data_IF_447886856711
#
_entry.id   IF_447886856711
#
_cell.length_a   1.000
_cell.length_b   1.000
_cell.length_c   1.000
_cell.angle_alpha   90.00
_cell.angle_beta   90.00
_cell.angle_gamma   90.00
#
_symmetry.space_group_name_H-M   'P 1'
#
loop_
_entity.id
_entity.type
_entity.pdbx_description
1 polymer ?
#
# COMPACT_ATOMS: atom_id res chain seq x y z
N UNK A 1 -18.14 -17.80 38.11
CA UNK A 1 -16.24 -17.20 37.85
C UNK A 1 -17.17 -15.37 37.28
N UNK A 2 -16.35 -14.61 37.92
CA UNK A 2 -17.16 -13.10 38.12
C UNK A 2 -16.38 -12.18 36.87
N UNK A 3 -17.46 -11.69 36.28
CA UNK A 3 -16.83 -10.75 35.28
C UNK A 3 -15.92 -9.39 35.97
N UNK A 4 -15.02 -9.06 35.50
CA UNK A 4 -14.60 -7.78 36.08
C UNK A 4 -14.76 -6.80 35.56
N UNK A 5 -15.52 -5.31 35.83
CA UNK A 5 -15.70 -4.12 34.97
C UNK A 5 -14.50 -3.41 34.61
N UNK A 6 -14.66 -2.47 33.85
CA UNK A 6 -13.89 -1.71 32.65
C UNK A 6 -13.92 0.02 33.58
N UNK A 7 -12.83 0.00 34.45
CA UNK A 7 -12.81 1.44 35.93
C UNK A 7 -11.44 1.37 36.20
N UNK A 8 -10.23 0.38 35.46
CA UNK A 8 -9.03 0.54 36.51
C UNK A 8 -8.20 0.86 35.35
N UNK A 9 -8.49 2.12 34.62
CA UNK A 9 -7.32 2.47 33.93
C UNK A 9 -7.07 3.52 34.02
N UNK A 10 -7.63 4.54 34.61
CA UNK A 10 -7.35 6.19 34.18
C UNK A 10 -7.12 6.53 36.31
N UNK A 11 -6.02 6.14 36.58
CA UNK A 11 -5.70 7.07 37.78
C UNK A 11 -4.22 7.02 38.33
N UNK A 12 -3.67 6.99 36.80
CA UNK A 12 -2.15 7.26 37.15
C UNK A 12 -1.87 8.33 35.68
N UNK A 13 -2.62 9.27 35.67
CA UNK A 13 -2.33 10.49 34.30
C UNK A 13 -3.18 12.01 35.15
N UNK A 14 -2.85 11.92 36.49
CA UNK A 14 -3.50 13.01 37.28
C UNK A 14 -2.29 13.21 38.62
N UNK A 15 -0.75 13.62 38.31
CA UNK A 15 -0.23 14.53 39.32
C UNK A 15 1.19 14.98 37.84
N UNK A 16 0.73 16.25 37.53
CA UNK A 16 0.85 17.38 37.99
C UNK A 16 0.34 18.34 37.18
N UNK A 17 -0.24 19.52 38.45
CA UNK A 17 -0.70 20.33 38.30
C UNK A 17 -1.23 21.86 37.36
N UNK A 18 -1.82 22.36 36.76
CA UNK A 18 -2.32 24.11 36.84
C UNK A 18 -1.35 24.68 37.77
N UNK A 19 -1.25 25.67 37.83
CA UNK A 19 -1.86 27.05 38.82
C UNK A 19 -0.28 27.98 38.36
N UNK A 20 -0.67 28.73 37.75
CA UNK A 20 -0.55 30.59 37.22
C UNK A 20 -0.25 31.36 38.87
N UNK A 21 0.71 32.21 38.58
CA UNK A 21 0.75 33.81 38.79
C UNK A 21 1.85 34.74 38.46
N UNK A 22 1.62 35.65 38.06
CA UNK A 22 1.71 37.25 38.16
C UNK A 22 3.12 38.02 37.27
N UNK A 23 2.33 39.10 36.95
CA UNK A 23 3.43 40.00 36.01
C UNK A 23 4.39 40.71 37.25
N UNK A 24 5.68 40.85 36.99
CA UNK A 24 6.30 41.91 37.36
C UNK A 24 7.77 41.54 39.00
N UNK A 25 8.96 41.71 38.19
CA UNK A 25 9.61 42.11 39.73
C UNK A 25 11.02 41.27 38.70
N UNK A 26 11.55 42.29 38.89
CA UNK A 26 13.57 42.22 38.60
C UNK A 26 13.94 41.00 38.96
N UNK A 27 14.94 39.96 38.23
CA UNK A 27 15.58 39.14 38.59
C UNK A 27 16.74 38.25 37.11
N UNK A 28 17.37 39.45 37.33
CA UNK A 28 18.41 39.22 36.42
C UNK A 28 19.20 37.53 36.79
N UNK A 29 18.81 36.52 36.11
CA UNK A 29 19.57 35.11 36.84
C UNK A 29 19.91 34.77 35.11
N UNK A 30 21.26 35.43 34.80
CA UNK A 30 22.26 34.69 33.73
C UNK A 30 21.95 33.50 34.12
N UNK A 31 20.99 32.59 32.62
CA UNK A 31 21.19 31.05 32.32
C UNK A 31 22.31 30.89 31.47
N UNK A 32 23.46 30.68 31.78
CA UNK A 32 24.42 30.08 31.24
C UNK A 32 23.92 29.67 30.28
N UNK A 33 23.74 29.83 28.78
CA UNK A 33 23.02 29.18 27.48
C UNK A 33 24.05 28.09 27.59
N UNK A 34 23.80 26.97 27.46
CA UNK A 34 24.35 25.97 27.47
C UNK A 34 24.28 25.70 25.62
N UNK A 35 25.10 25.85 24.94
CA UNK A 35 24.83 26.02 23.17
C UNK A 35 24.57 24.28 22.97
N UNK A 36 24.43 23.20 23.50
CA UNK A 36 24.49 22.48 23.57
C UNK A 36 22.21 21.76 23.38
N UNK A 37 21.49 23.09 24.42
CA UNK A 37 20.06 22.58 24.60
C UNK A 37 19.59 23.75 23.46
N UNK A 38 20.46 24.36 22.83
CA UNK A 38 20.22 25.25 21.75
C UNK A 38 20.26 24.31 20.61
N UNK A 39 21.08 23.64 20.27
CA UNK A 39 21.69 23.01 18.74
C UNK A 39 20.52 22.14 19.00
N UNK A 40 19.29 21.49 20.16
CA UNK A 40 18.61 20.21 19.83
C UNK A 40 16.99 20.68 19.66
N UNK A 41 16.58 22.67 19.47
CA UNK A 41 15.41 23.06 19.70
C UNK A 41 15.36 23.20 17.76
N UNK A 42 15.68 22.73 16.64
CA UNK A 42 15.77 22.86 15.62
C UNK A 42 16.13 21.47 14.74
N UNK A 43 16.62 20.24 15.04
CA UNK A 43 16.75 19.39 14.52
C UNK A 43 15.45 18.49 14.57
N UNK A 44 14.89 17.95 13.21
CA UNK A 44 13.84 16.56 13.73
C UNK A 44 13.80 16.05 13.06
N UNK A 45 13.84 14.52 13.25
CA UNK A 45 13.93 13.69 13.00
C UNK A 45 12.45 12.59 12.56
N UNK A 46 12.63 12.18 11.41
CA UNK A 46 11.37 11.43 11.33
C UNK A 46 11.99 9.69 10.19
N UNK A 47 11.17 8.94 10.98
CA UNK A 47 10.96 7.69 9.80
C UNK A 47 9.78 7.75 9.14
N UNK A 48 9.87 8.49 7.90
CA UNK A 48 8.74 8.94 6.87
C UNK A 48 8.03 7.30 6.56
N UNK A 49 6.48 8.05 6.77
CA UNK A 49 5.54 7.47 6.32
C UNK A 49 5.54 6.76 4.85
N UNK A 50 5.85 5.87 4.44
CA UNK A 50 6.01 5.48 2.70
C UNK A 50 4.56 5.54 2.12
N UNK A 51 4.37 5.72 0.87
CA UNK A 51 3.22 6.11 0.39
C UNK A 51 3.61 5.08 -0.87
N UNK A 52 2.85 4.01 -1.21
CA UNK A 52 2.67 3.08 -2.35
C UNK A 52 1.07 3.56 -2.95
N UNK A 53 1.05 3.39 -4.62
CA UNK A 53 0.15 3.46 -5.29
C UNK A 53 -0.08 2.57 -5.52
N UNK A 54 -1.66 2.33 -5.83
CA UNK A 54 -2.42 1.11 -5.86
C UNK A 54 -3.35 1.76 -6.88
N UNK A 55 -3.61 0.91 -8.02
CA UNK A 55 -4.52 1.09 -9.15
C UNK A 55 -5.40 0.34 -9.04
N UNK A 56 -7.12 -0.19 -8.98
CA UNK A 56 -7.90 -1.29 -8.67
C UNK A 56 -8.16 -1.41 -10.24
N UNK A 57 -9.36 -2.18 -10.56
CA UNK A 57 -10.16 -2.81 -12.01
C UNK A 57 -8.72 -2.69 -13.18
N UNK A 58 -7.66 -2.85 -12.90
CA UNK A 58 -7.02 -2.65 -14.24
C UNK A 58 -7.28 -4.54 -14.78
N UNK A 59 -6.77 -4.50 -16.25
CA UNK A 59 -7.42 -5.63 -16.56
C UNK A 59 -8.48 -5.98 -17.65
N UNK A 60 -9.63 -4.90 -17.43
CA UNK A 60 -11.02 -5.53 -17.98
C UNK A 60 -10.91 -4.61 -19.58
N UNK A 61 -10.95 -5.37 -21.19
CA UNK A 61 -10.95 -4.77 -21.97
C UNK A 61 -12.24 -4.11 -22.40
N UNK A 62 -13.41 -4.72 -21.91
CA UNK A 62 -14.88 -3.66 -21.72
C UNK A 62 -14.37 -2.34 -20.53
N UNK A 63 -15.08 -1.43 -20.93
CA UNK A 63 -15.06 -0.03 -20.42
C UNK A 63 -16.83 0.07 -19.51
N UNK A 64 -17.71 -0.56 -20.33
CA UNK A 64 -19.01 -0.60 -19.88
C UNK A 64 -19.35 -1.59 -18.70
N UNK A 65 -20.11 -0.93 -17.87
CA UNK A 65 -20.62 -1.69 -16.41
C UNK A 65 -21.71 -2.23 -16.92
N UNK A 66 -22.01 -3.34 -16.76
CA UNK A 66 -22.74 -4.41 -16.76
C UNK A 66 -23.64 -5.06 -15.81
N UNK A 67 -23.55 -4.32 -14.76
CA UNK A 67 -23.65 -5.35 -13.29
C UNK A 67 -25.31 -5.06 -13.17
N UNK A 68 -25.93 -4.39 -14.39
CA UNK A 68 -27.51 -4.23 -13.98
C UNK A 68 -27.74 -5.49 -14.97
N UNK A 69 -27.20 -6.02 -15.42
CA UNK A 69 -27.70 -6.98 -16.73
C UNK A 69 -27.06 -8.67 -15.59
N UNK A 70 -26.32 -8.00 -14.15
CA UNK A 70 -25.88 -9.53 -14.17
C UNK A 70 -24.48 -10.00 -14.40
N UNK A 71 -23.40 -9.29 -15.09
CA UNK A 71 -22.23 -8.83 -15.99
C UNK A 71 -21.45 -8.25 -14.61
N UNK A 72 -19.99 -8.25 -14.80
CA UNK A 72 -19.14 -7.69 -13.86
C UNK A 72 -19.40 -6.27 -13.59
N UNK A 73 -19.13 -5.83 -12.72
CA UNK A 73 -18.95 -3.95 -12.89
C UNK A 73 -17.33 -3.76 -12.99
N UNK A 74 -17.22 -3.79 -14.30
CA UNK A 74 -16.16 -2.96 -14.73
C UNK A 74 -16.11 -1.49 -14.21
N UNK A 75 -15.08 -1.11 -15.06
CA UNK A 75 -14.26 0.66 -15.07
C UNK A 75 -15.60 1.37 -15.05
N UNK A 76 -16.15 1.08 -16.61
CA UNK A 76 -17.70 2.12 -16.47
C UNK A 76 -17.45 3.31 -16.86
N UNK A 77 -16.18 3.09 -17.89
CA UNK A 77 -15.72 3.92 -18.95
C UNK A 77 -16.77 4.22 -20.54
N UNK A 78 -16.31 5.39 -20.91
CA UNK A 78 -17.11 5.29 -22.16
C UNK A 78 -16.46 4.89 -23.44
N UNK A 79 -15.24 3.67 -23.12
CA UNK A 79 -14.63 3.02 -24.62
C UNK A 79 -14.22 2.18 -23.77
N UNK A 80 -13.98 1.22 -24.93
CA UNK A 80 -12.77 0.08 -24.41
C UNK A 80 -11.46 0.69 -23.88
N UNK A 81 -11.21 -0.16 -22.83
CA UNK A 81 -9.37 -0.01 -22.84
C UNK A 81 -8.86 -0.77 -23.91
N UNK A 82 -7.53 0.25 -24.24
CA UNK A 82 -6.75 -0.61 -24.85
C UNK A 82 -5.24 -0.36 -24.32
N UNK A 83 -4.14 -1.18 -25.38
CA UNK A 83 -3.00 -0.95 -25.06
C UNK A 83 -2.06 -0.08 -24.60
N UNK A 84 -2.69 1.66 -24.64
CA UNK A 84 -2.25 2.94 -24.31
C UNK A 84 -2.77 3.62 -22.97
N UNK A 85 -3.41 2.58 -22.25
CA UNK A 85 -3.99 2.99 -20.89
C UNK A 85 -3.03 2.21 -19.80
N UNK A 86 -2.72 0.93 -20.25
CA UNK A 86 -1.30 -0.22 -19.70
C UNK A 86 -0.54 0.80 -19.64
N UNK A 87 0.29 1.28 -20.59
CA UNK A 87 1.34 2.65 -20.89
C UNK A 87 1.16 3.71 -20.34
N UNK A 88 0.29 3.74 -19.56
CA UNK A 88 0.01 5.29 -18.53
C UNK A 88 0.52 4.88 -17.49
N UNK A 89 0.10 3.33 -16.94
CA UNK A 89 0.86 2.94 -15.74
C UNK A 89 2.26 3.17 -15.60
N UNK A 90 2.63 2.05 -16.50
CA UNK A 90 4.15 2.68 -16.59
C UNK A 90 5.14 3.65 -16.79
N UNK A 91 4.14 4.98 -17.20
CA UNK A 91 4.50 6.31 -17.74
C UNK A 91 4.77 6.85 -15.85
N UNK A 92 3.27 6.89 -15.10
CA UNK A 92 3.13 7.30 -14.26
C UNK A 92 4.42 7.08 -13.26
N UNK A 93 4.56 5.09 -13.24
CA UNK A 93 5.78 4.69 -12.43
C UNK A 93 6.92 4.85 -12.97
N UNK A 94 7.54 5.80 -14.02
CA UNK A 94 8.66 5.90 -14.43
C UNK A 94 8.75 7.37 -14.12
N UNK A 95 7.85 8.12 -14.44
CA UNK A 95 7.94 9.80 -13.83
C UNK A 95 8.02 9.75 -12.65
N UNK A 96 8.35 9.13 -11.53
CA UNK A 96 8.36 9.00 -10.01
C UNK A 96 8.83 8.05 -9.66
N UNK A 97 9.54 7.05 -10.33
CA UNK A 97 10.91 6.13 -10.53
C UNK A 97 10.22 5.29 -9.22
N UNK A 98 9.19 4.93 -9.31
CA UNK A 98 7.83 3.98 -8.28
C UNK A 98 7.80 3.03 -8.81
N UNK A 99 7.21 1.44 -8.45
CA UNK A 99 6.54 0.81 -9.05
C UNK A 99 5.27 0.53 -8.63
N UNK A 100 3.88 1.54 -9.28
CA UNK A 100 2.36 1.30 -9.00
C UNK A 100 2.01 -0.52 -8.79
N UNK A 101 1.30 -0.40 -8.23
CA UNK A 101 0.21 -2.34 -7.85
C UNK A 101 -0.59 -1.97 -8.76
N UNK A 102 -0.89 -2.29 -10.06
CA UNK A 102 -1.88 -2.71 -10.74
C UNK A 102 -3.01 -4.09 -10.56
N UNK A 103 -3.81 -3.89 -9.87
CA UNK A 103 -4.61 -5.09 -9.07
C UNK A 103 -5.62 -5.47 -10.48
N UNK A 104 -4.98 -6.69 -11.07
CA UNK A 104 -5.63 -7.35 -12.38
C UNK A 104 -6.99 -8.22 -12.10
N UNK A 105 -8.33 -7.74 -12.84
CA UNK A 105 -9.04 -8.64 -12.96
C UNK A 105 -8.60 -9.53 -14.52
N UNK A 106 -8.32 -10.56 -14.71
CA UNK A 106 -8.29 -11.64 -15.94
C UNK A 106 -8.85 -11.87 -16.72
N UNK A 107 -10.06 -11.85 -16.50
CA UNK A 107 -10.88 -13.00 -17.54
C UNK A 107 -11.38 -12.46 -19.00
N UNK A 108 -10.90 -11.21 -18.82
CA UNK A 108 -10.92 -10.90 -20.54
C UNK A 108 -9.65 -11.04 -20.86
N UNK A 109 -8.59 -11.57 -20.48
CA UNK A 109 -7.62 -12.17 -21.58
C UNK A 109 -7.49 -13.39 -21.06
N UNK A 110 -8.78 -14.72 -21.07
CA UNK A 110 -8.75 -16.24 -21.33
C UNK A 110 -8.51 -15.86 -23.36
N UNK A 111 -7.47 -16.27 -23.77
CA UNK A 111 -7.42 -17.00 -24.87
C UNK A 111 -7.90 -17.80 -25.64
N UNK A 112 -8.08 -18.80 -24.77
CA UNK A 112 -8.31 -20.09 -25.06
C UNK A 112 -9.99 -20.64 -24.11
N UNK A 113 -10.43 -19.47 -23.51
CA UNK A 113 -11.97 -19.60 -23.21
C UNK A 113 -11.91 -21.10 -22.05
N UNK A 114 -10.42 -20.93 -21.09
CA UNK A 114 -10.53 -21.99 -20.10
C UNK A 114 -11.70 -21.57 -18.99
N UNK A 115 -12.18 -20.32 -18.30
CA UNK A 115 -12.78 -20.01 -17.41
C UNK A 115 -14.73 -20.73 -18.05
N UNK A 116 -14.78 -21.27 -18.77
CA UNK A 116 -15.67 -22.00 -19.18
C UNK A 116 -16.01 -23.29 -18.15
N UNK A 117 -14.37 -23.75 -17.83
CA UNK A 117 -13.97 -24.83 -16.80
C UNK A 117 -14.45 -24.51 -15.33
N UNK A 118 -14.65 -22.92 -14.89
CA UNK A 118 -15.08 -22.10 -13.83
C UNK A 118 -15.92 -21.48 -13.53
N UNK A 119 -17.42 -21.98 -13.58
CA UNK A 119 -18.41 -21.26 -14.28
C UNK A 119 -19.08 -20.27 -13.24
N UNK A 120 -17.99 -20.16 -11.80
CA UNK A 120 -18.11 -19.55 -10.49
C UNK A 120 -17.60 -17.74 -11.11
N UNK A 121 -16.35 -18.04 -11.96
CA UNK A 121 -15.19 -17.12 -12.46
C UNK A 121 -16.64 -15.73 -13.30
N UNK A 122 -17.82 -15.97 -14.30
CA UNK A 122 -17.89 -15.17 -15.05
C UNK A 122 -19.06 -15.72 -15.36
N UNK A 123 -19.81 -14.26 -15.94
CA UNK A 123 -21.20 -14.25 -16.16
C UNK A 123 -21.84 -15.31 -16.94
N UNK A 124 -21.28 -15.81 -17.75
CA UNK A 124 -21.45 -16.35 -18.93
C UNK A 124 -21.35 -18.31 -18.32
N UNK A 125 -20.72 -18.25 -17.19
CA UNK A 125 -20.92 -19.64 -16.59
C UNK A 125 -19.82 -20.93 -17.43
N UNK A 126 -20.48 -21.88 -17.97
CA UNK A 126 -19.85 -23.05 -18.84
C UNK A 126 -20.19 -22.47 -19.98
N UNK A 127 -20.79 -21.60 -20.41
CA UNK A 127 -20.68 -20.80 -22.00
C UNK A 127 -20.16 -19.53 -22.16
N UNK A 128 -19.10 -20.06 -21.16
CA UNK A 128 -18.30 -18.62 -21.61
C UNK A 128 -17.51 -18.74 -23.10
N UNK A 129 -17.01 -17.17 -23.47
CA UNK A 129 -16.99 -16.65 -24.80
C UNK A 129 -16.42 -15.69 -24.49
N UNK A 130 -14.87 -15.88 -24.39
CA UNK A 130 -14.30 -14.55 -24.69
C UNK A 130 -13.55 -13.76 -26.23
N UNK A 131 -13.78 -14.67 -27.23
CA UNK A 131 -13.13 -14.54 -28.57
C UNK A 131 -13.47 -13.03 -29.06
N UNK A 132 -14.18 -12.55 -28.50
CA UNK A 132 -14.14 -11.02 -29.29
C UNK A 132 -13.27 -10.07 -28.61
N UNK A 133 -12.34 -10.36 -27.37
CA UNK A 133 -11.13 -9.87 -26.79
C UNK A 133 -9.80 -10.52 -27.38
N UNK A 134 -10.16 -11.40 -28.04
CA UNK A 134 -8.95 -11.84 -28.66
C UNK A 134 -8.45 -11.12 -29.88
N UNK A 135 -7.16 -10.61 -29.90
CA UNK A 135 -6.52 -9.60 -31.21
C UNK A 135 -5.46 -9.13 -30.91
N UNK A 136 -4.33 -8.48 -31.57
CA UNK A 136 -3.14 -8.45 -31.56
C UNK A 136 -3.11 -7.27 -30.54
N UNK A 137 -4.12 -6.73 -29.46
CA UNK A 137 -3.70 -5.74 -28.31
C UNK A 137 -3.91 -6.41 -27.03
N UNK A 138 -4.26 -8.03 -27.04
CA UNK A 138 -3.61 -8.43 -25.92
C UNK A 138 -2.14 -8.71 -26.01
N UNK A 139 -1.73 -8.90 -27.17
CA UNK A 139 0.03 -9.20 -27.02
C UNK A 139 0.64 -8.04 -26.96
N UNK A 140 0.29 -6.82 -27.52
CA UNK A 140 0.57 -5.10 -27.46
C UNK A 140 0.94 -4.95 -25.68
N UNK A 141 -0.60 -5.14 -25.24
CA UNK A 141 -0.51 -5.01 -23.57
C UNK A 141 0.21 -6.15 -22.81
N UNK A 142 0.42 -7.36 -23.34
CA UNK A 142 1.25 -7.88 -22.44
C UNK A 142 3.13 -7.23 -22.92
N UNK A 143 3.28 -7.14 -23.85
CA UNK A 143 4.22 -6.48 -24.28
C UNK A 143 5.10 -5.23 -23.26
N UNK A 144 3.81 -4.30 -23.20
CA UNK A 144 4.08 -3.16 -22.30
C UNK A 144 4.07 -3.64 -20.65
N UNK A 145 3.65 -4.73 -20.65
CA UNK A 145 3.76 -5.08 -19.20
C UNK A 145 4.83 -5.82 -18.59
N UNK A 146 5.55 -6.66 -19.40
CA UNK A 146 6.97 -6.78 -20.03
C UNK A 146 7.84 -6.54 -19.67
N UNK A 147 8.18 -5.38 -21.04
CA UNK A 147 8.77 -4.47 -20.84
C UNK A 147 8.88 -3.33 -19.51
N UNK A 148 7.94 -3.27 -18.74
CA UNK A 148 8.08 -2.31 -18.11
C UNK A 148 7.83 -2.71 -16.29
N UNK A 149 8.43 -4.28 -16.05
CA UNK A 149 8.41 -4.75 -15.33
C UNK A 149 8.95 -3.94 -13.63
N UNK A 150 9.99 -2.80 -13.82
CA UNK A 150 10.58 -2.51 -13.22
C UNK A 150 9.79 -0.94 -12.42
N UNK A 151 8.35 -0.84 -13.51
CA UNK A 151 7.60 0.06 -12.90
C UNK A 151 5.98 0.08 -13.09
N UNK A 152 5.58 -0.94 -13.24
CA UNK A 152 4.20 -1.77 -12.74
C UNK A 152 4.57 -3.02 -12.28
N UNK A 153 3.30 -3.17 -10.94
CA UNK A 153 3.47 -4.68 -10.55
C UNK A 153 2.55 -5.18 -10.44
N UNK A 154 2.08 -6.42 -10.95
CA UNK A 154 0.86 -6.79 -11.32
C UNK A 154 0.13 -7.59 -9.88
N UNK A 155 -0.99 -7.07 -9.44
CA UNK A 155 -1.26 -7.64 -8.18
C UNK A 155 -2.85 -8.33 -8.28
N UNK A 156 -2.89 -9.28 -7.62
CA UNK A 156 -4.25 -10.11 -8.04
C UNK A 156 -5.10 -9.41 -7.23
N UNK A 157 -6.35 -9.55 -8.11
CA UNK A 157 -7.52 -8.71 -7.74
C UNK A 157 -8.55 -9.42 -7.83
N UNK A 158 -8.91 -10.25 -9.22
CA UNK A 158 -9.95 -10.85 -9.27
C UNK A 158 -9.59 -12.04 -11.01
N UNK A 159 -10.05 -13.40 -10.59
CA UNK A 159 -9.94 -13.75 -12.35
C UNK A 159 -12.01 -12.88 -13.07
N UNK A 160 -12.68 -12.87 -12.44
CA UNK A 160 -14.07 -11.59 -12.95
C UNK A 160 -14.58 -10.83 -12.00
N UNK A 161 -13.51 -10.51 -10.37
CA UNK A 161 -14.09 -10.11 -9.83
C UNK A 161 -15.29 -9.70 -8.78
N UNK A 162 -16.49 -10.40 -9.03
CA UNK A 162 -17.59 -11.32 -8.99
C UNK A 162 -17.41 -12.76 -8.96
N UNK A 163 -18.51 -12.94 -7.55
CA UNK A 163 -18.84 -14.83 -7.50
C UNK A 163 -20.13 -14.84 -8.00
N UNK A 164 -20.26 -15.69 -9.26
CA UNK A 164 -21.17 -16.11 -10.12
C UNK A 164 -21.64 -17.58 -9.35
N UNK A 165 -23.58 -17.41 -9.06
CA UNK A 165 -23.82 -19.45 -8.97
C UNK A 165 -24.92 -18.96 -10.08
N UNK A 166 -25.71 -19.62 -11.00
CA UNK A 166 -26.91 -19.92 -11.54
C UNK A 166 -27.09 -18.73 -12.56
N UNK A 167 -26.24 -17.66 -13.02
CA UNK A 167 -25.92 -16.61 -14.05
C UNK A 167 -26.15 -15.61 -12.88
N UNK A 168 -26.29 -15.22 -11.59
CA UNK A 168 -26.48 -14.51 -10.50
C UNK A 168 -25.38 -14.39 -10.25
N UNK A 169 -24.69 -12.82 -9.86
CA UNK A 169 -23.46 -12.55 -9.44
C UNK A 169 -23.86 -12.28 -7.57
N UNK A 170 -23.01 -12.71 -6.46
CA UNK A 170 -22.80 -12.19 -5.48
C UNK A 170 -21.18 -11.51 -5.41
N UNK A 171 -21.67 -10.27 -4.45
CA UNK A 171 -20.46 -9.37 -4.55
C UNK A 171 -19.43 -10.18 -3.23
N UNK A 172 -17.98 -10.10 -3.03
CA UNK A 172 -17.23 -10.87 -4.46
C UNK A 172 -16.73 -12.10 -4.38
N UNK A 173 -15.61 -11.94 -5.42
CA UNK A 173 -15.52 -13.50 -5.26
C UNK A 173 -14.43 -13.96 -4.36
N UNK A 174 -13.98 -13.26 -3.35
CA UNK A 174 -12.94 -14.07 -2.34
C UNK A 174 -13.94 -14.37 -1.34
N UNK A 175 -14.48 -13.23 -0.89
CA UNK A 175 -15.16 -12.75 0.23
C UNK A 175 -16.54 -12.15 -0.47
N UNK A 176 -17.91 -12.51 0.51
CA UNK A 176 -19.01 -12.25 0.17
C UNK A 176 -19.08 -11.17 1.02
N UNK A 177 -20.45 -10.37 0.86
CA UNK A 177 -20.55 -8.93 1.46
C UNK A 177 -20.71 -9.40 3.13
N UNK A 178 -20.95 -10.27 3.48
CA UNK A 178 -21.30 -10.57 5.06
C UNK A 178 -19.84 -10.91 5.67
N UNK A 179 -18.80 -11.26 4.75
CA UNK A 179 -17.42 -11.37 5.47
C UNK A 179 -17.10 -13.03 5.49
N UNK A 180 -17.98 -13.63 4.86
CA UNK A 180 -17.68 -15.36 4.43
C UNK A 180 -16.87 -15.22 3.53
N UNK A 181 -15.55 -15.71 3.58
CA UNK A 181 -14.67 -16.72 2.52
C UNK A 181 -15.33 -17.42 1.37
N UNK A 182 -15.26 -17.02 0.51
CA UNK A 182 -16.39 -18.46 -0.06
C UNK A 182 -15.12 -20.07 -0.12
N UNK A 183 -15.99 -21.09 -0.56
CA UNK A 183 -15.33 -22.10 -0.24
C UNK A 183 -13.93 -22.40 -0.78
N UNK A 184 -13.17 -22.83 0.33
CA UNK A 184 -11.28 -22.80 0.02
C UNK A 184 -11.58 -23.79 -1.33
N UNK A 185 -12.10 -24.54 -2.03
CA UNK A 185 -11.91 -25.20 -2.93
C UNK A 185 -11.89 -24.19 -4.19
N UNK A 186 -13.15 -23.78 -3.77
CA UNK A 186 -13.42 -22.47 -4.50
C UNK A 186 -12.36 -21.43 -4.86
N UNK A 187 -11.31 -20.80 -3.30
CA UNK A 187 -10.61 -19.84 -3.81
C UNK A 187 -9.76 -20.79 -4.37
N UNK A 188 -9.21 -21.42 -4.02
CA UNK A 188 -7.91 -22.37 -4.71
C UNK A 188 -8.14 -22.50 -6.02
N UNK A 189 -9.31 -23.09 -7.06
CA UNK A 189 -9.29 -22.86 -8.16
C UNK A 189 -9.34 -21.68 -8.80
N UNK A 190 -9.96 -20.55 -8.38
CA UNK A 190 -9.86 -19.00 -8.41
C UNK A 190 -8.06 -18.83 -9.12
N UNK A 191 -7.82 -19.11 -7.80
CA UNK A 191 -6.24 -18.60 -7.99
C UNK A 191 -5.23 -19.09 -8.53
N UNK A 192 -5.98 -20.37 -9.07
CA UNK A 192 -5.52 -21.50 -10.52
C UNK A 192 -5.31 -21.18 -11.66
N UNK A 193 -6.85 -20.51 -11.49
CA UNK A 193 -7.22 -20.00 -12.78
C UNK A 193 -6.45 -18.61 -13.36
N UNK A 194 -6.18 -17.78 -12.26
CA UNK A 194 -5.74 -16.55 -12.20
C UNK A 194 -3.78 -16.88 -13.03
N UNK A 195 -3.62 -18.07 -12.11
CA UNK A 195 -2.30 -18.32 -12.96
C UNK A 195 -2.38 -18.82 -14.44
N UNK A 196 -3.13 -19.97 -14.74
CA UNK A 196 -3.24 -20.30 -16.27
C UNK A 196 -3.06 -18.60 -17.08
N UNK A 197 -4.17 -17.64 -16.78
CA UNK A 197 -4.80 -16.73 -17.80
C UNK A 197 -3.13 -15.77 -17.80
N UNK A 198 -2.68 -15.87 -16.41
CA UNK A 198 -1.34 -15.48 -16.66
C UNK A 198 -0.30 -15.71 -17.91
N UNK A 199 -0.31 -17.59 -17.59
CA UNK A 199 0.97 -18.05 -18.16
C UNK A 199 0.66 -17.72 -19.66
N UNK A 200 -0.57 -17.93 -19.82
CA UNK A 200 -1.78 -17.63 -21.77
C UNK A 200 -0.81 -16.55 -22.39
N UNK A 201 -0.53 -15.34 -21.57
CA UNK A 201 -0.38 -14.37 -22.05
C UNK A 201 1.07 -13.79 -21.49
N UNK A 202 2.15 -14.49 -21.07
CA UNK A 202 3.40 -14.92 -20.39
C UNK A 202 3.31 -13.50 -19.65
N UNK A 203 3.03 -12.55 -18.96
CA UNK A 203 2.60 -11.44 -17.90
C UNK A 203 3.60 -11.80 -16.57
N UNK A 204 4.09 -13.09 -17.09
CA UNK A 204 5.51 -13.05 -15.29
C UNK A 204 5.21 -14.08 -14.45
N UNK A 205 5.67 -13.84 -13.61
CA UNK A 205 5.21 -14.97 -12.41
C UNK A 205 4.60 -14.54 -11.86
N UNK A 206 3.75 -15.39 -10.55
CA UNK A 206 2.40 -15.12 -9.61
C UNK A 206 2.96 -14.62 -8.69
N UNK A 207 2.16 -13.37 -8.86
CA UNK A 207 2.03 -11.69 -8.08
C UNK A 207 2.28 -12.46 -6.17
N UNK A 208 3.01 -11.67 -5.92
CA UNK A 208 3.51 -11.71 -4.22
C UNK A 208 1.85 -10.27 -3.28
N UNK A 209 1.01 -9.89 -4.52
CA UNK A 209 0.54 -9.09 -3.89
C UNK A 209 -1.26 -9.73 -3.89
N UNK A 210 -1.97 -8.81 -2.72
CA UNK A 210 -3.22 -8.96 -3.06
C UNK A 210 -4.22 -8.05 -2.72
N UNK A 211 -5.01 -7.25 -3.79
CA UNK A 211 -6.62 -6.20 -3.41
C UNK A 211 -7.72 -7.08 -3.33
N UNK A 212 -8.18 -7.53 -2.33
CA UNK A 212 -9.74 -8.26 -2.25
C UNK A 212 -10.28 -7.47 -3.40
N UNK A 213 -11.47 -8.27 -4.25
CA UNK A 213 -12.10 -7.29 -5.27
C UNK A 213 -13.26 -6.93 -3.91
N UNK A 214 -13.63 -5.76 -4.91
CA UNK A 214 -14.36 -5.04 -3.90
C UNK A 214 -14.14 -4.63 -2.46
N UNK A 215 -12.73 -4.66 -2.42
CA UNK A 215 -12.31 -4.47 -0.79
C UNK A 215 -13.53 -5.38 0.23
N UNK A 216 -13.97 -6.64 0.00
CA UNK A 216 -14.53 -7.47 0.72
C UNK A 216 -13.26 -8.72 1.06
N UNK A 217 -13.15 -8.47 2.62
CA UNK A 217 -11.89 -8.80 3.13
C UNK A 217 -12.45 -9.23 4.76
N UNK A 218 -12.01 -10.39 5.52
CA UNK A 218 -12.05 -10.59 6.45
C UNK A 218 -10.89 -10.95 6.71
N UNK A 219 -10.28 -10.22 8.82
CA UNK A 219 -8.92 -10.42 8.97
C UNK A 219 -8.80 -11.91 9.80
N UNK A 220 -8.01 -12.85 9.21
CA UNK A 220 -8.13 -13.93 10.11
C UNK A 220 -9.62 -14.94 9.16
N UNK A 221 -9.68 -15.93 9.90
CA UNK A 221 -10.76 -16.87 9.64
C UNK A 221 -12.30 -16.14 9.54
N UNK A 222 -13.10 -16.54 8.59
CA UNK A 222 -14.35 -16.00 8.94
C UNK A 222 -15.06 -17.05 9.20
N UNK A 223 -16.60 -16.92 10.13
CA UNK A 223 -17.05 -17.77 10.73
C UNK A 223 -17.34 -19.18 10.05
N UNK A 224 -17.26 -20.34 10.72
CA UNK A 224 -17.22 -21.57 10.27
C UNK A 224 -16.16 -22.29 9.06
N UNK A 225 -15.24 -21.51 8.88
CA UNK A 225 -13.26 -21.67 8.28
C UNK A 225 -12.18 -21.81 9.57
N UNK A 226 -11.60 -22.84 9.04
CA UNK A 226 -10.84 -23.11 10.10
C UNK A 226 -9.45 -22.29 9.61
N UNK A 227 -9.09 -21.57 8.63
CA UNK A 227 -8.18 -20.98 7.98
C UNK A 227 -8.54 -19.68 7.37
N UNK A 228 -8.26 -18.67 7.13
CA UNK A 228 -8.20 -17.33 7.01
C UNK A 228 -8.09 -17.32 5.33
N UNK A 229 -8.30 -16.31 4.70
CA UNK A 229 -8.31 -16.14 3.15
C UNK A 229 -6.49 -15.95 2.98
N UNK A 230 -5.60 -14.91 3.97
CA UNK A 230 -4.48 -15.28 4.34
C UNK A 230 -3.49 -16.39 3.93
N UNK A 231 -4.29 -16.76 4.90
CA UNK A 231 -3.18 -18.20 4.95
C UNK A 231 -3.00 -19.44 3.94
N UNK A 232 -4.31 -19.06 2.92
CA UNK A 232 -4.15 -19.66 1.70
C UNK A 232 -3.41 -18.93 0.41
N UNK A 233 -3.78 -17.77 0.51
CA UNK A 233 -3.01 -16.72 -0.45
C UNK A 233 -1.68 -16.97 0.04
N UNK A 234 -0.99 -17.28 1.32
CA UNK A 234 0.52 -17.11 1.68
C UNK A 234 0.97 -18.50 0.85
N UNK A 235 0.54 -19.54 0.72
CA UNK A 235 0.50 -20.70 0.49
C UNK A 235 1.07 -20.95 -1.54
N UNK A 236 0.26 -19.78 -2.17
CA UNK A 236 0.54 -19.11 -3.49
C UNK A 236 1.81 -17.92 -3.75
N UNK A 237 2.46 -17.71 -2.34
CA UNK A 237 3.56 -16.65 -2.33
C UNK A 237 3.04 -15.17 -2.18
N UNK A 238 1.88 -14.96 -2.08
CA UNK A 238 1.57 -13.82 -1.39
C UNK A 238 1.68 -13.53 -0.26
N UNK A 239 2.04 -12.56 0.21
CA UNK A 239 2.76 -11.89 1.64
C UNK A 239 2.66 -10.81 1.87
N UNK A 240 1.62 -9.63 0.86
CA UNK A 240 0.82 -8.71 1.31
C UNK A 240 -0.63 -8.22 0.83
N UNK A 241 -1.68 -7.63 1.40
CA UNK A 241 -2.38 -7.78 1.28
C UNK A 241 -3.04 -6.25 1.71
N UNK A 242 -3.46 -5.55 0.42
CA UNK A 242 -3.92 -3.89 0.75
C UNK A 242 -5.41 -4.04 0.68
N UNK A 243 -6.29 -3.60 1.83
CA UNK A 243 -7.50 -3.36 1.62
C UNK A 243 -7.77 -2.26 3.05
N UNK A 244 -9.42 -1.33 2.96
CA UNK A 244 -9.45 -0.44 3.78
C UNK A 244 -9.89 -1.09 5.02
N UNK A 245 -9.25 -1.16 6.22
CA UNK A 245 -10.04 -1.55 7.49
C UNK A 245 -10.92 -1.09 8.01
N UNK A 246 -11.29 0.24 7.60
CA UNK A 246 -13.07 0.94 7.42
C UNK A 246 -13.92 -0.11 7.55
N UNK A 247 -13.42 -0.97 6.43
CA UNK A 247 -14.92 -2.01 5.89
C UNK A 247 -14.39 -2.84 5.91
N UNK A 248 -13.33 -3.77 5.90
CA UNK A 248 -12.82 -4.94 6.16
C UNK A 248 -13.60 -5.71 7.53
N UNK A 249 -14.09 -6.98 7.60
CA UNK A 249 -15.27 -7.71 8.67
C UNK A 249 -13.67 -8.63 9.58
N UNK A 250 -13.97 -8.29 10.87
CA UNK A 250 -13.23 -8.74 11.97
C UNK A 250 -12.15 -8.18 11.87
N UNK A 251 -11.92 -6.70 11.72
CA UNK A 251 -11.31 -5.53 11.98
C UNK A 251 -10.83 -5.37 13.09
N UNK A 252 -11.25 -5.96 14.32
CA UNK A 252 -10.59 -5.76 15.86
C UNK A 252 -9.61 -6.09 16.27
N UNK A 253 -9.47 -7.41 15.17
CA UNK A 253 -8.65 -8.39 15.17
C UNK A 253 -6.76 -7.66 15.09
N UNK A 254 -6.98 -6.52 14.25
CA UNK A 254 -5.66 -6.26 13.71
C UNK A 254 -4.78 -5.58 14.49
N UNK A 255 -3.64 -5.68 14.86
CA UNK A 255 -2.55 -5.38 15.86
C UNK A 255 -2.16 -4.33 15.69
N UNK A 256 -1.89 -3.24 14.86
CA UNK A 256 -1.27 -1.81 14.80
C UNK A 256 -3.00 -0.81 13.74
N UNK A 257 -2.08 0.07 14.02
CA UNK A 257 -2.91 1.22 13.22
C UNK A 257 -3.21 1.15 11.70
N UNK A 258 -1.84 0.83 10.98
CA UNK A 258 -1.70 1.23 9.50
C UNK A 258 -1.60 -0.32 8.76
N UNK A 259 -1.58 -1.41 9.93
CA UNK A 259 -1.21 -2.67 8.95
C UNK A 259 -1.65 -3.67 9.90
N UNK A 260 -1.62 -5.31 9.99
CA UNK A 260 -2.01 -5.75 10.61
C UNK A 260 -1.09 -7.09 10.06
N UNK A 261 -0.99 -7.94 10.59
CA UNK A 261 -0.52 -9.55 10.51
C UNK A 261 -1.36 -11.10 10.55
N UNK A 262 -1.97 -11.41 9.64
CA UNK A 262 -2.76 -12.27 9.02
C UNK A 262 -2.36 -13.92 8.54
N UNK A 263 -2.04 -14.57 9.77
CA UNK A 263 -1.06 -16.22 9.06
C UNK A 263 0.33 -15.81 8.50
N UNK A 264 0.69 -14.74 8.56
CA UNK A 264 2.11 -14.42 8.30
C UNK A 264 2.12 -13.44 7.13
N UNK A 265 1.17 -13.02 6.76
CA UNK A 265 0.95 -12.14 5.63
C UNK A 265 0.31 -10.67 6.50
N UNK A 266 1.25 -9.64 5.47
CA UNK A 266 0.59 -8.29 6.20
C UNK A 266 -0.48 -7.88 5.34
N UNK A 267 -1.08 -7.22 6.40
CA UNK A 267 -2.83 -6.30 5.37
C UNK A 267 -2.70 -5.18 6.04
N UNK A 268 -2.33 -4.45 5.11
CA UNK A 268 -2.37 -2.91 5.23
C UNK A 268 -3.34 -2.23 5.72
N UNK A 269 -3.70 -0.83 6.00
CA UNK A 269 -4.80 0.03 5.54
C UNK A 269 -4.70 0.65 4.33
N UNK A 270 -5.61 0.36 3.70
CA UNK A 270 -5.07 1.25 2.23
C UNK A 270 -6.13 2.97 2.97
N UNK A 271 -7.11 2.94 3.86
CA UNK A 271 -7.74 3.92 4.29
C UNK A 271 -9.12 4.73 3.03
N UNK A 272 -9.73 5.41 2.56
CA UNK A 272 -10.28 5.85 1.27
C UNK A 272 -10.13 6.56 0.11
N UNK A 273 -10.11 5.84 -0.72
CA UNK A 273 -9.85 6.16 -2.23
C UNK A 273 -10.57 7.83 -2.51
N UNK A 274 -9.72 8.80 -3.09
CA UNK A 274 -10.35 10.37 -3.42
C UNK A 274 -11.77 10.08 -4.31
N UNK A 275 -11.93 9.50 -5.37
CA UNK A 275 -12.38 9.25 -6.71
C UNK A 275 -13.66 8.02 -6.00
N UNK A 276 -15.12 8.36 -6.73
CA UNK A 276 -16.03 7.03 -7.09
C UNK A 276 -14.89 6.35 -8.17
N UNK A 277 -14.93 4.76 -8.04
CA UNK A 277 -14.73 3.96 -9.07
C UNK A 277 -14.49 4.77 -10.19
N UNK A 278 -15.85 4.89 -10.56
CA UNK A 278 -16.44 5.62 -11.94
C UNK A 278 -15.54 6.99 -12.72
N UNK A 279 -15.28 7.77 -11.85
CA UNK A 279 -14.60 8.97 -12.33
C UNK A 279 -13.72 8.44 -13.09
N UNK A 280 -13.73 9.74 -14.43
CA UNK A 280 -13.08 9.73 -15.93
C UNK A 280 -13.25 10.72 -16.30
N UNK A 281 -11.75 11.45 -16.34
CA UNK A 281 -10.55 11.46 -15.94
C UNK A 281 -11.19 11.81 -14.69
N UNK A 282 -9.83 11.82 -13.36
CA UNK A 282 -9.78 12.43 -11.97
C UNK A 282 -8.55 13.34 -12.33
N UNK A 283 -8.65 14.35 -11.39
CA UNK A 283 -8.44 15.46 -11.36
C UNK A 283 -7.64 15.51 -9.53
N UNK A 284 -6.45 14.80 -8.93
CA UNK A 284 -6.33 14.33 -7.51
C UNK A 284 -6.34 15.95 -7.30
N UNK A 285 -6.80 15.63 -5.92
CA UNK A 285 -6.27 16.99 -5.23
C UNK A 285 -6.58 16.92 -3.45
N UNK A 286 -7.21 15.65 -3.05
CA UNK A 286 -7.72 15.54 -1.63
C UNK A 286 -6.13 15.52 -0.83
N UNK A 287 -5.90 15.59 0.22
CA UNK A 287 -4.70 14.92 1.22
C UNK A 287 -4.46 14.14 1.13
N UNK A 288 -3.08 13.46 0.89
CA UNK A 288 -3.17 11.55 1.35
C UNK A 288 -2.69 11.50 3.00
N UNK A 289 -3.65 11.61 4.16
CA UNK A 289 -3.48 10.99 5.02
C UNK A 289 -2.45 9.23 5.44
N UNK A 290 -2.46 8.90 4.69
CA UNK A 290 -2.63 7.10 4.81
C UNK A 290 -1.41 6.84 4.14
N UNK A 291 -1.05 5.57 4.53
CA UNK A 291 0.13 4.74 3.38
C UNK A 291 0.04 4.22 2.52
N UNK A 292 -1.26 4.30 2.00
CA UNK A 292 -1.80 4.29 0.14
C UNK A 292 -2.39 5.10 -0.30
N UNK A 293 -2.16 5.90 -1.86
CA UNK A 293 -2.37 6.23 -2.91
C UNK A 293 -3.69 5.29 -3.37
N UNK A 294 -4.92 4.94 -3.22
CA UNK A 294 -5.64 4.33 -3.85
C UNK A 294 -6.37 4.80 -4.93
N UNK A 295 -6.61 4.19 -6.05
CA UNK A 295 -7.52 5.07 -7.70
C UNK A 295 -7.90 3.41 -8.01
N UNK A 296 -8.98 3.64 -8.59
CA UNK A 296 -9.18 2.70 -10.10
C UNK A 296 -8.71 3.31 -11.08
N UNK A 297 -8.37 2.14 -11.95
CA UNK A 297 -7.76 2.55 -13.30
C UNK A 297 -8.28 3.54 -13.99
N UNK A 298 -9.98 3.88 -14.34
CA UNK A 298 -10.16 5.09 -14.91
C UNK A 298 -9.74 6.05 -14.48
N UNK A 299 -9.14 6.66 -13.63
CA UNK A 299 -9.04 7.99 -12.35
C UNK A 299 -7.61 8.04 -13.41
N UNK A 300 -7.14 7.20 -13.92
CA UNK A 300 -5.42 7.83 -14.36
C UNK A 300 -5.84 7.67 -16.13
N UNK A 301 -7.03 7.78 -16.57
CA UNK A 301 -6.85 7.62 -18.20
C UNK A 301 -7.68 8.83 -18.71
N UNK A 302 -7.68 8.95 -19.99
CA UNK A 302 -8.39 10.21 -21.07
C UNK A 302 -9.19 9.55 -22.14
N UNK A 303 -10.52 9.93 -21.77
CA UNK A 303 -11.42 9.53 -23.35
C UNK A 303 -10.98 9.60 -24.60
N UNK A 304 -9.93 9.99 -24.94
CA UNK A 304 -8.71 9.89 -25.69
C UNK A 304 -7.57 9.17 -25.56
N UNK A 305 -7.24 8.12 -25.61
CA UNK A 305 -6.09 6.95 -24.84
C UNK A 305 -4.69 7.98 -25.77
N UNK A 306 -4.59 8.45 -26.84
CA UNK A 306 -3.41 9.44 -27.13
C UNK A 306 -2.95 10.54 -26.17
N UNK A 307 -4.30 10.62 -25.30
CA UNK A 307 -4.08 11.95 -24.38
C UNK A 307 -3.55 11.36 -23.02
N UNK A 308 -3.58 9.94 -22.47
CA UNK A 308 -3.30 9.71 -21.40
C UNK A 308 -2.41 10.63 -20.84
N UNK A 309 -1.45 10.91 -21.26
CA UNK A 309 -0.33 11.72 -20.48
C UNK A 309 -0.61 12.74 -20.18
N UNK A 310 -1.58 13.33 -20.37
CA UNK A 310 -1.69 14.86 -20.00
C UNK A 310 -1.90 14.27 -18.23
N UNK A 311 -3.22 12.78 -17.84
CA UNK A 311 -3.73 12.81 -16.75
C UNK A 311 -2.75 12.39 -15.80
N UNK A 312 -1.98 11.57 -16.52
CA UNK A 312 -0.63 11.02 -15.73
C UNK A 312 0.56 12.44 -15.33
N UNK A 313 0.28 13.25 -15.88
CA UNK A 313 1.41 14.40 -15.38
C UNK A 313 0.47 14.88 -14.21
N UNK A 314 -0.79 15.05 -14.24
CA UNK A 314 -1.54 15.83 -13.26
C UNK A 314 -1.00 15.04 -11.81
N UNK A 315 -1.17 13.60 -12.01
CA UNK A 315 -0.77 12.73 -11.02
C UNK A 315 0.66 12.88 -10.61
N UNK A 316 1.61 12.54 -11.63
CA UNK A 316 2.93 13.17 -11.13
C UNK A 316 3.01 14.42 -10.50
N UNK A 317 2.52 15.36 -10.60
CA UNK A 317 2.69 16.58 -10.31
C UNK A 317 1.70 16.72 -8.63
N UNK A 318 0.83 15.94 -8.78
CA UNK A 318 0.25 15.56 -7.11
C UNK A 318 0.77 14.64 -6.40
N UNK A 319 1.86 13.97 -6.92
CA UNK A 319 2.50 12.49 -6.20
C UNK A 319 3.60 13.66 -5.43
N UNK A 320 4.40 14.15 -6.44
CA UNK A 320 6.17 14.21 -6.12
C UNK A 320 5.81 15.13 -5.28
N UNK A 321 5.28 15.89 -4.17
CA UNK A 321 5.38 16.75 -3.13
C UNK A 321 5.40 15.59 -2.13
N UNK A 322 4.52 14.45 -2.32
CA UNK A 322 4.61 13.73 -0.91
C UNK A 322 6.19 13.27 -0.39
N UNK A 323 6.74 13.27 -1.55
CA UNK A 323 8.46 12.34 -1.83
C UNK A 323 9.47 13.92 -0.93
N UNK A 324 9.03 14.49 -0.92
CA UNK A 324 9.50 16.49 -0.78
C UNK A 324 9.48 16.01 0.76
N UNK A 325 8.37 15.92 1.00
CA UNK A 325 7.90 15.73 2.66
C UNK A 325 8.91 15.19 3.52
N UNK A 326 9.06 15.80 5.07
CA UNK A 326 9.83 14.91 5.86
C UNK A 326 9.53 13.96 6.27
N UNK A 327 7.85 13.84 6.40
CA UNK A 327 6.86 12.94 7.37
C UNK A 327 6.53 11.78 6.33
N UNK A 328 6.76 12.28 5.27
CA UNK A 328 6.26 11.08 3.71
C UNK A 328 7.44 10.72 2.86
N UNK A 329 7.34 9.70 2.00
CA UNK A 329 8.15 9.72 1.14
C UNK A 329 7.23 8.61 -0.08
N UNK A 330 7.59 8.76 -1.08
CA UNK A 330 6.97 7.68 -2.39
C UNK A 330 7.98 6.11 -1.80
N UNK A 331 6.71 5.30 -2.09
CA UNK A 331 7.79 3.80 -2.17
C UNK A 331 8.17 3.08 -3.23
N UNK A 332 9.16 2.72 -3.74
CA UNK A 332 9.73 1.94 -5.16
C UNK A 332 9.45 1.26 -5.50
N UNK A 333 8.67 0.15 -4.70
CA UNK A 333 7.95 -1.09 -4.66
C UNK A 333 7.22 -1.36 -3.79
N UNK A 334 6.38 -2.24 -4.01
CA UNK A 334 5.74 -3.28 -2.64
C UNK A 334 6.71 -3.71 -1.30
N UNK A 335 7.76 -4.26 -1.53
CA UNK A 335 9.06 -4.82 -0.63
C UNK A 335 9.39 -3.69 0.20
N UNK A 336 10.02 -2.45 -0.44
CA UNK A 336 10.26 -1.64 -0.03
C UNK A 336 9.34 -0.53 0.89
N UNK A 337 8.31 -0.61 0.40
CA UNK A 337 6.95 0.10 1.13
C UNK A 337 6.33 -0.60 2.47
N UNK A 338 6.42 -1.95 2.39
CA UNK A 338 5.96 -2.90 3.84
C UNK A 338 7.16 -2.56 4.59
N UNK A 339 8.28 -2.57 4.19
CA UNK A 339 9.73 -2.41 5.49
C UNK A 339 9.53 -1.20 6.08
N UNK A 340 9.84 0.20 4.99
CA UNK A 340 9.51 1.25 5.57
C UNK A 340 8.49 1.32 6.65
N UNK A 341 7.19 1.15 6.39
CA UNK A 341 5.94 1.08 7.02
C UNK A 341 5.83 0.50 8.22
N UNK A 342 6.65 -0.96 8.30
CA UNK A 342 6.52 -1.59 9.63
C UNK A 342 7.68 -0.49 10.85
N UNK A 343 8.91 -0.20 9.75
CA UNK A 343 10.06 0.54 10.66
C UNK A 343 9.01 2.23 10.63
N UNK A 344 8.63 2.53 10.17
CA UNK A 344 7.88 3.90 10.73
C UNK A 344 7.02 3.94 11.29
N UNK A 345 6.13 2.35 11.92
CA UNK A 345 4.70 1.86 12.92
C UNK A 345 5.84 1.83 14.19
N UNK A 346 6.72 0.95 14.05
CA UNK A 346 7.33 0.41 15.51
C UNK A 346 8.43 0.50 15.57
N UNK A 347 10.12 1.42 14.86
CA UNK A 347 10.94 1.88 15.53
C UNK A 347 11.01 3.06 16.09
N UNK A 348 11.20 3.28 17.60
CA UNK A 348 11.29 4.37 17.98
C UNK A 348 12.43 5.02 16.95
N UNK A 349 12.39 6.43 17.13
CA UNK A 349 13.70 7.74 16.64
C UNK A 349 13.64 8.65 17.74
N UNK A 350 14.54 9.06 18.57
CA UNK A 350 14.77 9.97 19.65
C UNK A 350 15.87 10.91 19.25
N UNK A 351 16.09 12.17 20.18
CA UNK A 351 17.12 12.99 20.38
C UNK A 351 17.77 12.57 21.90
N UNK A 352 19.06 12.43 21.63
CA UNK A 352 19.77 12.75 22.82
C UNK A 352 21.28 13.04 22.74
N UNK A 353 21.42 14.00 22.96
CA UNK A 353 22.58 15.19 22.98
C UNK A 353 22.91 15.50 21.54
N UNK A 354 24.23 15.05 20.63
CA UNK A 354 24.69 15.43 19.19
C UNK A 354 24.00 14.01 18.84
N UNK A 355 23.09 13.10 19.55
CA UNK A 355 23.06 11.83 18.99
C UNK A 355 21.17 11.41 18.36
N UNK A 356 21.11 10.78 17.21
CA UNK A 356 20.04 10.11 17.29
C UNK A 356 19.93 8.92 17.70
N UNK A 357 19.15 8.38 18.35
CA UNK A 357 18.76 7.32 18.97
C UNK A 357 17.80 6.57 18.13
N UNK A 358 18.32 4.85 17.72
CA UNK A 358 16.89 4.21 17.22
C UNK A 358 16.94 2.93 17.54
N UNK A 359 15.47 2.57 18.44
CA UNK A 359 15.26 1.57 19.06
C UNK A 359 14.31 0.63 18.08
N UNK A 360 14.69 -0.45 17.70
CA UNK A 360 14.11 -1.62 16.82
C UNK A 360 13.45 -2.67 18.14
N UNK A 361 13.24 -2.56 19.05
CA UNK A 361 12.70 -3.53 20.18
C UNK A 361 11.61 -4.10 19.82
N UNK A 362 10.33 -3.18 19.24
CA UNK A 362 9.23 -3.70 19.02
C UNK A 362 8.98 -4.23 17.24
N UNK A 363 9.99 -3.80 16.76
CA UNK A 363 10.20 -4.03 15.71
C UNK A 363 10.72 -5.39 15.73
N UNK A 364 11.27 -5.83 16.45
CA UNK A 364 12.18 -7.05 16.63
C UNK A 364 10.92 -7.89 17.41
N UNK A 365 9.65 -7.72 17.76
CA UNK A 365 8.95 -8.62 18.08
C UNK A 365 8.00 -9.27 17.08
N UNK A 366 7.81 -8.86 15.63
CA UNK A 366 7.40 -8.90 14.91
C UNK A 366 7.87 -10.75 14.42
N UNK A 367 6.90 -11.78 14.74
CA UNK A 367 7.15 -13.33 14.49
C UNK A 367 6.02 -13.35 13.09
N UNK A 368 7.16 -13.95 11.99
CA UNK A 368 6.51 -14.81 10.92
C UNK A 368 6.62 -13.76 9.88
N UNK A 369 6.85 -12.35 9.81
CA UNK A 369 7.49 -11.34 8.66
C UNK A 369 9.13 -11.48 8.15
N UNK A 370 9.72 -11.43 7.31
CA UNK A 370 10.72 -11.27 7.28
C UNK A 370 10.90 -9.34 6.77
N UNK A 371 11.70 -9.58 7.56
CA UNK A 371 12.20 -8.04 7.48
C UNK A 371 13.23 -7.51 7.38
N UNK A 372 13.87 -6.54 6.25
CA UNK A 372 14.28 -5.89 6.01
C UNK A 372 15.66 -5.23 6.78
N UNK A 373 16.41 -4.84 6.74
CA UNK A 373 17.50 -4.18 7.47
C UNK A 373 17.31 -2.98 6.91
N UNK A 374 17.07 -2.52 5.77
CA UNK A 374 17.59 -1.55 5.25
C UNK A 374 16.01 -0.51 5.32
N UNK A 375 16.15 0.42 5.68
CA UNK A 375 15.37 1.99 5.89
C UNK A 375 15.93 3.05 5.82
N UNK A 376 14.54 3.90 5.56
CA UNK A 376 15.04 6.13 5.57
C UNK A 376 14.72 6.08 6.90
N UNK A 377 15.65 7.21 6.66
CA UNK A 377 15.28 8.24 8.08
C UNK A 377 15.56 9.38 6.97
N UNK A 378 14.72 10.87 7.58
CA UNK A 378 14.37 12.26 6.89
C UNK A 378 15.38 12.77 8.12
N UNK A 379 16.21 13.85 7.88
CA UNK A 379 16.06 14.63 8.99
C UNK A 379 16.40 16.48 8.88
N UNK A 380 15.79 17.26 9.32
CA UNK A 380 15.64 18.59 9.02
C UNK A 380 16.50 18.95 10.36
N UNK A 381 17.22 19.57 9.59
CA UNK A 381 18.46 20.69 10.58
C UNK A 381 18.46 22.08 10.15
N UNK A 382 19.09 23.08 10.86
CA UNK A 382 19.07 24.61 10.56
C UNK A 382 20.82 25.17 9.90
N UNK A 383 21.56 23.96 9.98
CA UNK A 383 22.72 23.92 9.38
C UNK A 383 23.37 22.97 8.58
N UNK A 384 24.54 22.74 8.27
CA UNK A 384 24.83 21.13 7.43
C UNK A 384 25.16 20.77 8.60
N UNK A 385 25.41 18.75 8.54
CA UNK A 385 25.29 18.09 9.76
C UNK A 385 26.18 17.01 8.94
N UNK A 386 27.05 16.69 9.49
CA UNK A 386 27.87 15.28 9.13
C UNK A 386 27.12 14.10 10.13
N UNK A 387 27.26 13.37 9.57
CA UNK A 387 26.60 11.78 10.50
C UNK A 387 27.82 11.12 10.52
N UNK A 388 27.82 10.10 11.45
CA UNK A 388 28.82 9.00 11.68
C UNK A 388 27.76 7.47 12.33
N UNK A 389 27.94 7.13 12.40
CA UNK A 389 26.99 5.65 12.61
C UNK A 389 27.46 4.65 13.79
N UNK A 390 26.97 4.32 14.86
CA UNK A 390 27.23 3.05 15.46
C UNK A 390 25.81 2.05 15.68
N UNK A 391 26.17 0.74 15.25
CA UNK A 391 24.77 -0.49 15.18
C UNK A 391 24.53 0.00 14.33
N UNK A 392 24.81 0.75 13.62
CA UNK A 392 23.59 1.09 11.81
C UNK A 392 24.92 1.38 10.62
N UNK A 393 24.63 1.24 9.52
CA UNK A 393 25.43 1.51 8.45
C UNK A 393 24.72 2.64 6.97
N UNK A 394 25.37 3.31 7.45
CA UNK A 394 24.56 4.83 6.60
C UNK A 394 25.36 4.21 4.72
N UNK A 395 23.80 3.34 4.22
CA UNK A 395 24.34 3.11 2.86
C UNK A 395 24.14 4.37 1.95
N UNK A 396 23.54 5.15 1.73
CA UNK A 396 23.73 6.53 1.55
C UNK A 396 23.07 7.66 1.90
N UNK A 397 23.74 9.09 1.81
CA UNK A 397 23.40 10.40 1.80
C UNK A 397 22.61 10.90 1.43
N UNK A 398 21.83 11.76 0.93
CA UNK A 398 21.66 12.83 0.00
C UNK A 398 21.03 13.88 0.94
N UNK A 399 21.01 15.00 0.45
CA UNK A 399 20.52 16.58 0.85
C UNK A 399 19.94 17.43 -0.09
N UNK A 400 18.95 17.96 0.21
CA UNK A 400 18.51 19.38 -0.29
C UNK A 400 18.81 20.47 0.38
N UNK A 401 19.04 21.65 0.00
CA UNK A 401 19.54 22.61 0.92
C UNK A 401 18.52 23.53 0.28
N UNK A 402 17.91 24.60 1.41
CA UNK A 402 17.07 25.76 0.99
C UNK A 402 17.03 26.83 2.73
N UNK A 403 15.80 26.61 2.73
CA UNK A 403 15.86 27.77 4.35
C UNK A 403 16.27 26.77 5.55
N UNK A 404 16.08 25.30 5.44
CA UNK A 404 16.35 24.44 6.29
C UNK A 404 17.28 23.17 5.33
N UNK A 405 17.93 22.48 5.92
CA UNK A 405 18.55 21.09 5.43
C UNK A 405 17.76 19.88 5.52
N UNK A 406 17.35 19.51 4.23
CA UNK A 406 16.31 18.32 4.27
C UNK A 406 17.43 16.76 4.54
N UNK A 407 18.18 16.22 5.26
CA UNK A 407 18.73 14.99 5.10
C UNK A 407 17.66 13.98 4.86
N UNK A 408 18.01 13.32 3.53
CA UNK A 408 17.52 11.86 3.11
C UNK A 408 18.37 10.25 3.49
N UNK A 409 18.67 9.68 4.40
CA UNK A 409 19.60 8.59 5.12
C UNK A 409 18.76 7.64 4.97
N UNK A 410 19.39 6.60 3.91
CA UNK A 410 19.18 5.23 3.35
C UNK A 410 20.22 4.56 4.85
N UNK A 411 19.38 4.06 5.66
CA UNK A 411 20.34 3.15 6.71
C UNK A 411 19.71 1.76 6.24
N UNK A 412 21.06 0.97 7.41
CA UNK A 412 21.11 -0.36 6.72
C UNK A 412 21.45 -1.21 8.09
N UNK A 413 20.32 -1.63 9.11
CA UNK A 413 20.63 -1.78 10.32
C UNK A 413 21.45 -3.03 10.24
N UNK A 414 22.70 -2.96 11.61
CA UNK A 414 23.65 -4.46 11.74
C UNK A 414 22.67 -5.96 12.41
N UNK A 415 23.12 -6.73 12.33
CA UNK A 415 22.65 -8.21 12.84
C UNK A 415 22.87 -8.08 14.33
N UNK A 416 21.48 -8.64 14.91
CA UNK A 416 21.29 -9.16 16.53
C UNK A 416 21.78 -7.28 17.33
N UNK A 417 21.37 -6.32 16.19
CA UNK A 417 21.65 -4.76 17.16
C UNK A 417 20.16 -4.51 17.60
N UNK A 418 19.66 -4.28 18.56
CA UNK A 418 18.55 -3.89 18.75
C UNK A 418 18.45 -2.24 19.23
N UNK A 419 19.47 -1.81 19.43
CA UNK A 419 19.44 -0.25 19.51
C UNK A 419 21.07 0.43 18.20
N UNK A 420 20.61 1.36 17.92
CA UNK A 420 21.59 1.99 17.05
C UNK A 420 21.42 3.82 17.54
N UNK A 421 22.64 4.27 16.91
CA UNK A 421 22.73 5.83 16.95
C UNK A 421 23.16 6.14 15.65
N UNK A 422 22.66 7.40 15.58
CA UNK A 422 23.67 8.18 14.69
C UNK A 422 24.11 9.37 15.34
N UNK A 423 25.25 9.50 15.55
CA UNK A 423 26.22 10.62 16.09
C UNK A 423 26.17 11.77 14.78
N UNK A 424 25.95 13.11 15.26
CA UNK A 424 26.14 14.26 14.50
C UNK A 424 26.80 15.31 15.04
N UNK A 425 27.70 16.00 13.98
CA UNK A 425 28.58 16.97 14.09
C UNK A 425 28.43 18.11 13.00
N UNK A 426 28.79 19.62 13.44
CA UNK A 426 28.94 20.90 11.95
C UNK A 426 30.21 19.95 11.53
#
# INVERSE_FOLDING_TARGET
MTKIPRRKFIEHMLIAGTGVTMLGGAGQFLYACNPAKRNLERLKVFIPMPLQVVIDDVGWWSGEDGSSRQEPYRTGINRNHVPADYQAIAELGRALDIRPQAAFVLCEWDKENILRNLPTSTWMGKDWNNTKWIGPWLEEAADIIRHNQKYLEITIHGVGHEYWEGGHFTRAEWTDSNGQMRQKEQVELHLEYFGKLMDQNDLGPFPTSFVPAAFRHSFGPSSGRDESLAEILKKWGVDYINTPFSSMHNRERVQYEHFGIDSGVITIDRGDDEFPWLTFPADPSKEIAGPTCGMHWPNMLHPSPERNSEVVERWVNYLTPYNERPDMMLARNSLDFRHQLLHHSLTEAGLAGNSIELDFTETDRLNGVSLRKEFTVKIIADKPLRFTAEGIHIKSQNYQDGSDFLYVLNLERKQGVTKACLRFAD
#
